data_IF_027885563107
#
_entry.id   IF_027885563107
#
_cell.length_a   1.000
_cell.length_b   1.000
_cell.length_c   1.000
_cell.angle_alpha   90.00
_cell.angle_beta   90.00
_cell.angle_gamma   90.00
#
_symmetry.space_group_name_H-M   'P 1'
#
loop_
_entity.id
_entity.type
_entity.pdbx_description
1 polymer ?
#
# COMPACT_ATOMS: atom_id res chain seq x y z
N UNK A 1 -32.83 -19.33 -16.42
CA UNK A 1 -32.82 -18.54 -15.44
C UNK A 1 -31.42 -17.79 -14.73
N UNK A 2 -30.87 -16.97 -15.16
CA UNK A 2 -29.06 -16.62 -14.98
C UNK A 2 -29.38 -16.21 -13.67
N UNK A 3 -28.78 -16.81 -12.53
CA UNK A 3 -28.38 -16.30 -11.61
C UNK A 3 -27.45 -14.72 -11.46
N UNK A 4 -28.51 -13.64 -11.15
CA UNK A 4 -27.97 -12.91 -11.06
C UNK A 4 -26.75 -12.25 -9.82
N UNK A 5 -25.54 -12.60 -9.57
CA UNK A 5 -24.68 -12.04 -9.35
C UNK A 5 -24.20 -11.03 -8.75
N UNK A 6 -25.22 -9.93 -7.96
CA UNK A 6 -25.43 -8.65 -7.24
C UNK A 6 -23.60 -9.19 -6.36
N UNK A 7 -22.47 -8.24 -7.49
CA UNK A 7 -21.67 -8.17 -6.33
C UNK A 7 -21.81 -6.51 -5.87
N UNK A 8 -22.02 -6.84 -4.22
CA UNK A 8 -22.25 -5.95 -3.07
C UNK A 8 -20.95 -4.89 -3.45
N UNK A 9 -21.18 -3.73 -3.93
CA UNK A 9 -20.28 -2.44 -3.46
C UNK A 9 -20.06 -2.64 -1.93
N UNK A 10 -18.34 -2.65 -1.56
CA UNK A 10 -18.28 -2.76 -0.31
C UNK A 10 -18.34 -0.94 0.07
N UNK A 11 -19.06 -1.02 1.02
CA UNK A 11 -19.68 0.52 1.43
C UNK A 11 -17.64 0.67 1.73
N UNK A 12 -16.82 2.01 1.59
CA UNK A 12 -15.65 2.40 1.78
C UNK A 12 -15.99 2.96 3.42
N UNK A 13 -15.92 1.99 4.84
CA UNK A 13 -15.91 2.21 5.54
C UNK A 13 -14.52 3.49 6.06
N UNK A 14 -15.28 5.14 6.71
CA UNK A 14 -14.22 5.94 6.70
C UNK A 14 -12.92 5.53 7.86
N UNK A 15 -11.84 5.64 7.56
CA UNK A 15 -10.75 5.84 8.43
C UNK A 15 -10.44 6.53 9.61
N UNK A 16 -10.84 6.12 11.28
CA UNK A 16 -10.62 7.09 11.83
C UNK A 16 -9.11 7.14 12.69
N UNK A 17 -8.51 8.67 12.05
CA UNK A 17 -7.17 8.80 12.81
C UNK A 17 -7.87 9.28 14.57
N UNK A 18 -7.29 8.55 15.41
CA UNK A 18 -7.07 8.85 16.70
C UNK A 18 -5.96 9.59 17.16
N UNK A 19 -6.67 10.93 17.57
CA UNK A 19 -6.09 11.71 18.17
C UNK A 19 -5.99 11.74 19.88
N UNK A 20 -5.27 11.33 20.51
CA UNK A 20 -4.97 11.37 22.00
C UNK A 20 -5.23 12.44 22.70
N UNK A 21 -4.64 14.24 21.76
CA UNK A 21 -4.31 15.07 22.41
C UNK A 21 -5.52 16.19 22.65
N UNK A 22 -6.51 15.03 21.69
CA UNK A 22 -8.09 16.04 21.62
C UNK A 22 -9.14 14.85 22.10
N UNK A 23 -9.10 14.05 22.77
CA UNK A 23 -9.89 13.31 23.67
C UNK A 23 -9.65 13.34 25.35
N UNK A 24 -11.11 13.19 25.96
CA UNK A 24 -10.49 13.86 27.51
C UNK A 24 -9.93 12.33 28.35
N UNK A 25 -9.35 12.36 29.34
CA UNK A 25 -8.59 10.93 30.05
C UNK A 25 -9.64 10.44 29.95
N UNK A 26 -10.63 10.63 30.64
CA UNK A 26 -11.62 8.94 30.48
C UNK A 26 -12.17 8.55 29.23
N UNK A 27 -12.57 9.59 28.07
CA UNK A 27 -12.83 8.97 27.09
C UNK A 27 -11.29 8.09 26.17
N UNK A 28 -10.25 8.67 26.40
CA UNK A 28 -9.25 8.07 26.76
C UNK A 28 -9.27 6.46 26.92
N UNK A 29 -9.07 6.26 28.00
CA UNK A 29 -9.45 4.87 29.40
C UNK A 29 -10.45 4.21 28.29
N UNK A 30 -11.49 4.29 28.20
CA UNK A 30 -12.84 4.02 27.51
C UNK A 30 -12.25 3.35 26.04
N UNK A 31 -11.47 4.08 25.23
CA UNK A 31 -10.97 4.04 23.73
C UNK A 31 -9.89 2.70 24.03
N UNK A 32 -8.90 3.11 25.14
CA UNK A 32 -8.20 2.14 25.05
C UNK A 32 -8.75 0.42 25.17
N UNK A 33 -9.44 0.77 26.45
CA UNK A 33 -10.24 -0.46 26.68
C UNK A 33 -11.01 -1.35 25.60
N UNK A 34 -11.05 -0.65 24.35
CA UNK A 34 -12.40 -1.05 23.23
C UNK A 34 -11.17 -1.68 22.71
N UNK A 35 -10.48 -1.02 22.20
CA UNK A 35 -8.99 -1.22 21.37
C UNK A 35 -8.20 -3.01 22.03
N UNK A 36 -8.20 -2.78 23.37
CA UNK A 36 -7.57 -4.12 23.98
C UNK A 36 -8.53 -5.04 23.63
N UNK A 37 -9.95 -4.73 23.82
CA UNK A 37 -11.00 -6.11 23.88
C UNK A 37 -10.47 -6.70 22.27
N UNK A 38 -10.06 -5.35 21.16
CA UNK A 38 -9.95 -6.33 19.86
C UNK A 38 -8.86 -6.75 19.62
N UNK A 39 -7.84 -6.51 20.01
CA UNK A 39 -6.81 -7.06 20.12
C UNK A 39 -6.72 -8.87 20.59
N UNK A 40 -7.38 -8.72 21.63
CA UNK A 40 -7.10 -9.95 22.76
C UNK A 40 -7.80 -11.13 21.72
N UNK A 41 -9.36 -10.68 21.37
CA UNK A 41 -9.79 -10.88 20.66
C UNK A 41 -9.52 -11.81 19.49
N UNK A 42 -8.64 -11.02 18.64
CA UNK A 42 -7.80 -10.83 17.84
C UNK A 42 -6.78 -12.06 17.67
N UNK A 43 -5.91 -11.50 18.66
CA UNK A 43 -4.98 -12.55 19.22
C UNK A 43 -5.13 -14.26 19.54
N UNK A 44 -6.50 -14.45 20.52
CA UNK A 44 -6.88 -15.64 20.72
C UNK A 44 -7.93 -16.08 19.56
N UNK A 45 -7.51 -15.38 18.72
CA UNK A 45 -8.10 -16.42 17.46
C UNK A 45 -6.99 -16.60 15.96
N UNK A 46 -5.98 -16.26 16.37
CA UNK A 46 -4.50 -16.55 15.31
C UNK A 46 -3.41 -16.72 15.97
N UNK A 47 -3.07 -16.05 17.05
CA UNK A 47 -1.94 -16.58 17.61
C UNK A 47 -1.46 -17.88 18.88
N UNK A 48 -2.23 -18.81 18.50
CA UNK A 48 -2.61 -19.88 18.96
C UNK A 48 -0.99 -20.74 19.56
N UNK A 49 0.22 -20.12 19.42
CA UNK A 49 1.62 -20.17 19.64
C UNK A 49 1.40 -19.48 21.25
N UNK A 50 0.68 -18.39 21.50
CA UNK A 50 0.93 -17.91 23.10
C UNK A 50 0.15 -18.64 23.64
N UNK A 51 0.33 -18.78 24.87
CA UNK A 51 0.12 -19.18 26.60
C UNK A 51 -1.25 -17.83 26.81
N UNK A 52 -1.83 -18.80 27.98
CA UNK A 52 -2.98 -17.61 28.05
C UNK A 52 -1.91 -16.94 29.45
N UNK A 53 -0.84 -17.43 30.01
CA UNK A 53 0.36 -16.31 30.44
C UNK A 53 1.00 -15.30 29.96
N UNK A 54 0.96 -15.90 28.45
CA UNK A 54 1.63 -14.66 27.34
C UNK A 54 0.91 -13.64 27.12
N UNK A 55 -0.80 -13.77 26.81
CA UNK A 55 -1.96 -13.32 26.52
C UNK A 55 -1.89 -11.99 27.49
N UNK A 56 -2.34 -12.27 28.90
CA UNK A 56 -2.12 -11.38 30.18
C UNK A 56 -0.59 -10.68 30.94
N UNK A 57 0.54 -11.35 30.31
CA UNK A 57 1.40 -10.53 29.80
C UNK A 57 1.74 -9.30 29.11
N UNK A 58 1.59 -9.47 27.96
CA UNK A 58 1.18 -8.28 27.02
C UNK A 58 0.05 -8.01 26.94
N UNK A 59 -1.03 -7.85 27.49
CA UNK A 59 -2.38 -7.35 27.46
C UNK A 59 -2.40 -5.50 27.98
N UNK A 60 -1.60 -5.39 29.14
CA UNK A 60 -1.42 -4.73 29.59
C UNK A 60 -0.30 -3.28 29.31
N UNK A 61 0.66 -4.37 28.59
CA UNK A 61 1.41 -3.78 27.88
C UNK A 61 1.23 -3.08 26.46
N UNK A 62 0.19 -3.51 26.11
CA UNK A 62 -0.75 -3.52 24.73
C UNK A 62 -1.28 -2.30 24.81
N UNK A 63 -2.00 -2.24 25.99
CA UNK A 63 -2.98 -1.37 26.68
C UNK A 63 -2.89 0.22 26.40
N UNK A 64 -1.44 0.22 27.57
CA UNK A 64 -0.96 1.41 28.14
C UNK A 64 0.49 1.79 27.77
N UNK A 65 1.03 1.01 27.02
CA UNK A 65 2.60 1.41 26.14
C UNK A 65 2.78 1.24 24.58
N UNK A 66 1.67 0.39 23.71
CA UNK A 66 1.74 0.13 22.62
C UNK A 66 0.83 1.03 21.88
N UNK A 67 -0.47 0.86 22.38
CA UNK A 67 -1.52 1.59 21.47
C UNK A 67 -0.82 3.30 21.40
N UNK A 68 -1.10 3.74 22.56
CA UNK A 68 -0.38 5.46 22.83
C UNK A 68 0.93 5.58 22.06
N UNK A 69 1.70 4.38 21.64
CA UNK A 69 2.95 5.10 20.82
C UNK A 69 2.67 5.02 19.31
N UNK A 70 1.82 4.63 18.72
CA UNK A 70 1.84 4.80 17.86
C UNK A 70 0.50 5.39 16.47
N UNK A 71 0.91 5.81 15.51
CA UNK A 71 -0.02 6.47 14.69
C UNK A 71 -1.46 5.78 14.95
N UNK A 72 -2.44 5.71 15.41
CA UNK A 72 -3.38 4.85 15.61
C UNK A 72 -4.30 5.02 14.71
N UNK A 73 -4.78 4.26 13.52
CA UNK A 73 -6.75 4.45 12.84
C UNK A 73 -7.25 2.88 12.71
N UNK A 74 -8.71 3.61 13.45
CA UNK A 74 -9.64 2.70 13.86
C UNK A 74 -10.80 2.75 12.80
N UNK A 75 -11.62 1.52 12.38
CA UNK A 75 -12.60 1.20 11.48
C UNK A 75 -13.86 0.81 12.30
N UNK A 76 -14.91 1.42 12.61
CA UNK A 76 -16.03 1.36 13.64
C UNK A 76 -16.79 0.56 12.11
N UNK A 77 -17.73 -0.70 13.18
CA UNK A 77 -18.78 -1.24 12.47
C UNK A 77 -20.17 -0.61 12.19
N UNK A 78 -21.21 -1.15 12.23
CA UNK A 78 -22.67 -0.34 11.65
C UNK A 78 -23.20 0.02 13.46
N UNK A 79 -22.70 -0.64 14.04
CA UNK A 79 -23.32 -0.59 15.81
C UNK A 79 -22.05 0.53 16.09
N UNK A 80 -21.26 0.76 15.29
CA UNK A 80 -20.26 2.23 16.73
C UNK A 80 -18.81 1.27 17.21
N UNK A 81 -19.09 -0.09 16.83
CA UNK A 81 -17.67 -0.95 17.73
C UNK A 81 -16.29 -0.85 17.27
N UNK A 82 -15.63 -0.88 17.57
CA UNK A 82 -14.36 -1.23 16.71
C UNK A 82 -14.09 -2.52 16.12
N UNK A 83 -14.09 -2.44 14.92
CA UNK A 83 -14.34 -3.94 14.16
C UNK A 83 -12.46 -3.80 13.60
N UNK A 84 -11.79 -2.62 13.52
CA UNK A 84 -10.29 -3.20 13.04
C UNK A 84 -9.35 -1.83 13.25
N UNK A 85 -8.24 -2.51 14.11
CA UNK A 85 -7.15 -0.75 13.82
C UNK A 85 -6.18 -1.09 13.14
N UNK A 86 -5.24 -0.07 13.29
CA UNK A 86 -4.10 -0.43 12.98
C UNK A 86 -3.23 0.74 13.63
N UNK A 87 -2.10 0.57 13.80
CA UNK A 87 -1.05 0.96 14.32
C UNK A 87 0.41 1.31 13.28
N UNK A 88 0.66 2.31 13.38
CA UNK A 88 2.15 2.71 12.17
C UNK A 88 2.76 3.89 13.07
N UNK A 89 4.08 3.53 12.62
CA UNK A 89 5.11 4.01 12.88
C UNK A 89 5.64 4.85 11.93
N UNK A 90 6.72 5.43 11.50
CA UNK A 90 7.29 5.99 10.39
C UNK A 90 7.64 5.00 8.83
N UNK A 91 8.16 4.44 9.30
CA UNK A 91 8.54 3.28 8.59
C UNK A 91 7.16 2.18 8.23
N UNK A 92 7.23 1.28 9.13
CA UNK A 92 6.32 0.43 9.68
C UNK A 92 5.22 0.26 9.83
N UNK A 93 4.11 -0.96 9.75
CA UNK A 93 3.16 -0.94 10.38
C UNK A 93 3.12 -2.26 11.77
N UNK A 94 3.42 -1.74 12.83
CA UNK A 94 3.39 -1.97 13.76
C UNK A 94 1.98 -2.82 14.31
N UNK A 95 0.87 -2.82 13.70
CA UNK A 95 -0.21 -3.09 14.60
C UNK A 95 -1.38 -3.27 13.36
N UNK A 96 -1.93 -4.48 13.40
CA UNK A 96 -2.94 -4.43 12.83
C UNK A 96 -4.01 -5.43 13.08
N UNK A 97 -5.03 -5.32 13.46
CA UNK A 97 -5.64 -6.20 14.14
C UNK A 97 -7.34 -5.87 14.09
N UNK A 98 -7.96 -6.94 13.68
CA UNK A 98 -9.27 -7.02 12.76
C UNK A 98 -10.34 -7.98 14.16
N UNK A 99 -11.23 -7.71 14.69
CA UNK A 99 -12.04 -8.75 15.33
C UNK A 99 -12.43 -9.60 14.74
N UNK A 100 -12.61 -10.84 15.45
CA UNK A 100 -12.92 -12.13 15.02
C UNK A 100 -14.08 -12.11 14.19
N UNK A 101 -15.49 -11.78 14.53
CA UNK A 101 -16.71 -11.88 13.63
C UNK A 101 -16.57 -10.83 12.72
N UNK A 102 -15.91 -9.95 12.59
CA UNK A 102 -15.46 -8.66 11.70
C UNK A 102 -14.50 -8.78 10.31
N UNK A 103 -13.26 -10.58 10.41
CA UNK A 103 -13.00 -10.68 9.49
C UNK A 103 -13.98 -11.13 8.43
N UNK A 104 -12.73 -11.38 7.45
CA UNK A 104 -13.91 -11.74 6.18
C UNK A 104 -14.55 -10.37 5.42
N UNK A 105 -14.95 -9.38 5.91
CA UNK A 105 -15.76 -8.07 5.78
C UNK A 105 -14.60 -6.72 4.72
N UNK A 106 -13.52 -7.22 4.96
CA UNK A 106 -12.57 -6.38 4.02
C UNK A 106 -11.85 -5.58 4.57
N UNK A 107 -11.85 -4.91 6.15
CA UNK A 107 -11.31 -3.79 7.07
C UNK A 107 -9.63 -4.11 6.86
N UNK A 108 -9.00 -5.46 6.85
CA UNK A 108 -7.76 -5.33 7.08
C UNK A 108 -7.61 -5.09 5.85
N UNK A 109 -7.99 -5.47 4.44
CA UNK A 109 -7.85 -4.51 3.39
C UNK A 109 -7.86 -3.56 3.37
N UNK A 110 -9.10 -2.89 3.51
CA UNK A 110 -8.87 -1.52 3.48
C UNK A 110 -7.62 -0.48 4.79
N UNK A 111 -7.59 -1.17 5.70
CA UNK A 111 -6.01 -0.23 5.95
C UNK A 111 -4.87 -0.74 6.09
N UNK A 112 -4.79 -1.60 5.16
CA UNK A 112 -3.57 -1.77 4.75
C UNK A 112 -3.19 -1.25 2.98
N UNK A 113 -4.47 -0.79 2.29
CA UNK A 113 -4.68 0.48 1.29
C UNK A 113 -4.36 1.20 1.92
N UNK A 114 -4.81 1.78 3.08
CA UNK A 114 -4.24 3.29 3.09
C UNK A 114 -2.82 3.85 4.12
N UNK A 115 -2.34 2.46 4.68
CA UNK A 115 -1.21 2.41 5.00
C UNK A 115 -0.51 2.90 3.63
N UNK A 116 -0.28 2.07 2.31
CA UNK A 116 0.25 2.04 1.11
C UNK A 116 -0.12 3.52 0.49
N UNK A 117 -0.95 3.30 -0.06
CA UNK A 117 -1.46 4.89 -0.43
C UNK A 117 -1.93 6.22 0.46
N UNK A 118 -2.28 6.21 1.72
CA UNK A 118 -1.79 8.07 1.90
C UNK A 118 -0.51 8.37 2.91
N UNK A 119 0.02 6.78 3.15
CA UNK A 119 0.71 6.99 4.48
C UNK A 119 2.04 6.43 4.14
N UNK A 120 2.33 5.68 2.82
CA UNK A 120 3.44 5.43 2.42
C UNK A 120 4.44 4.80 3.27
N UNK A 121 3.52 3.49 3.63
CA UNK A 121 4.49 2.51 4.54
C UNK A 121 3.75 1.07 3.93
N UNK A 122 5.29 0.79 3.61
CA UNK A 122 5.28 -0.71 2.82
C UNK A 122 6.18 -1.90 3.67
N UNK A 123 6.08 -1.64 5.22
CA UNK A 123 6.95 -2.61 5.61
C UNK A 123 5.93 -3.33 6.61
N UNK A 124 5.75 -4.44 7.08
CA UNK A 124 5.33 -4.89 8.20
C UNK A 124 5.83 -6.25 8.69
N UNK A 125 5.57 -6.05 10.27
CA UNK A 125 6.58 -7.12 11.05
C UNK A 125 5.20 -8.07 11.28
N UNK A 126 5.89 -9.68 10.84
CA UNK A 126 4.67 -10.49 11.68
C UNK A 126 5.39 -11.79 12.22
N UNK A 127 4.89 -12.02 13.27
CA UNK A 127 5.09 -13.36 14.10
C UNK A 127 5.22 -14.46 12.86
N UNK A 128 6.13 -15.58 12.79
CA UNK A 128 6.33 -16.52 11.95
C UNK A 128 5.30 -17.30 12.21
N UNK A 129 4.48 -17.36 13.50
CA UNK A 129 4.03 -18.69 13.66
C UNK A 129 2.44 -18.21 13.30
N UNK A 130 2.53 -16.92 13.20
CA UNK A 130 0.58 -16.61 12.34
C UNK A 130 0.90 -16.41 10.74
N UNK A 131 0.20 -17.83 10.44
CA UNK A 131 0.44 -18.34 8.80
C UNK A 131 -0.73 -17.59 8.58
N UNK A 132 -1.96 -17.22 9.44
CA UNK A 132 -2.96 -16.15 8.17
C UNK A 132 -2.43 -15.01 8.08
N UNK A 133 -2.00 -14.18 8.52
CA UNK A 133 -1.05 -12.71 8.57
C UNK A 133 -0.03 -13.11 7.95
N UNK A 134 0.95 -14.18 7.42
CA UNK A 134 1.18 -14.32 6.42
C UNK A 134 1.10 -14.26 5.19
N UNK A 135 0.33 -15.29 5.28
CA UNK A 135 -0.75 -15.49 4.01
C UNK A 135 -1.68 -14.57 3.05
N UNK A 136 -2.09 -13.26 4.19
CA UNK A 136 -2.48 -11.77 4.22
C UNK A 136 -1.81 -11.13 3.52
N UNK A 137 -0.59 -10.81 3.96
CA UNK A 137 0.50 -9.87 3.27
C UNK A 137 0.94 -10.61 2.08
N UNK A 138 1.71 -11.66 2.10
CA UNK A 138 1.46 -12.08 0.75
C UNK A 138 0.19 -12.23 -0.32
N UNK A 139 -0.58 -12.60 0.06
CA UNK A 139 -2.04 -12.27 -1.27
C UNK A 139 -1.82 -10.68 -1.34
N UNK A 140 -0.92 -9.51 -0.90
CA UNK A 140 -0.96 -8.19 -0.84
C UNK A 140 0.45 -7.85 -1.49
N UNK A 141 1.37 -8.78 -2.13
CA UNK A 141 2.53 -8.28 -2.86
C UNK A 141 3.58 -8.05 -1.90
N UNK A 142 3.45 -8.22 -0.83
CA UNK A 142 4.41 -8.64 0.24
C UNK A 142 5.25 -9.49 0.00
N UNK A 143 6.43 -9.36 0.49
CA UNK A 143 7.82 -10.44 -0.26
C UNK A 143 8.35 -10.55 1.42
N UNK A 144 8.75 -11.63 2.08
CA UNK A 144 9.67 -11.91 3.06
C UNK A 144 10.82 -11.58 2.51
N UNK A 145 11.13 -10.15 3.29
CA UNK A 145 12.54 -10.18 3.04
C UNK A 145 13.60 -10.08 3.92
N UNK A 146 13.16 -10.44 5.52
CA UNK A 146 14.32 -10.52 6.58
C UNK A 146 13.73 -11.70 7.54
N UNK A 147 14.48 -12.33 8.42
CA UNK A 147 13.80 -12.88 9.55
C UNK A 147 14.90 -13.00 11.07
N UNK A 148 14.33 -12.56 11.87
CA UNK A 148 14.68 -12.35 13.78
C UNK A 148 14.13 -13.68 13.96
N UNK A 149 15.08 -13.99 15.00
CA UNK A 149 15.01 -15.46 15.83
C UNK A 149 14.46 -15.61 17.09
N UNK A 150 14.28 -14.01 17.16
CA UNK A 150 13.39 -13.56 18.62
C UNK A 150 12.44 -12.25 18.18
N UNK A 151 11.66 -12.07 19.23
CA UNK A 151 10.96 -11.01 19.12
C UNK A 151 11.65 -9.60 19.72
N UNK A 152 11.14 -8.31 20.03
CA UNK A 152 12.09 -7.41 19.88
C UNK A 152 12.84 -7.51 21.55
N UNK A 153 11.77 -8.41 22.56
CA UNK A 153 11.76 -8.23 23.21
C UNK A 153 12.63 -9.91 24.25
N UNK A 154 13.32 -10.25 23.12
CA UNK A 154 14.16 -11.58 23.32
C UNK A 154 13.78 -12.57 23.40
N UNK A 155 12.00 -12.78 23.13
CA UNK A 155 11.31 -14.05 23.52
C UNK A 155 11.73 -14.60 22.74
N UNK A 156 11.21 -16.32 22.57
CA UNK A 156 11.22 -17.25 21.23
C UNK A 156 10.10 -16.89 20.80
N UNK A 157 9.34 -15.74 20.06
CA UNK A 157 8.71 -15.61 18.72
C UNK A 157 9.38 -15.16 17.34
N UNK A 158 10.13 -15.90 16.76
CA UNK A 158 10.44 -15.50 15.30
C UNK A 158 9.83 -14.26 14.76
N UNK A 159 10.26 -13.29 14.39
CA UNK A 159 10.02 -12.31 13.16
C UNK A 159 10.06 -12.37 12.05
N UNK A 160 8.82 -12.46 11.11
CA UNK A 160 9.25 -12.13 9.86
C UNK A 160 9.01 -10.82 9.57
N UNK A 161 10.28 -10.32 8.98
CA UNK A 161 10.04 -8.65 8.11
C UNK A 161 9.90 -9.01 6.48
N UNK A 162 8.64 -8.07 6.26
CA UNK A 162 7.71 -8.44 5.05
C UNK A 162 7.68 -6.78 4.23
N UNK A 163 8.08 -6.93 3.34
CA UNK A 163 8.07 -5.37 2.10
C UNK A 163 7.49 -5.79 1.18
N UNK A 164 6.34 -4.27 0.64
CA UNK A 164 5.52 -4.10 -0.50
C UNK A 164 6.79 -4.26 -1.53
N UNK A 165 6.73 -4.91 -2.42
CA UNK A 165 7.69 -4.92 -3.72
C UNK A 165 7.28 -4.19 -5.11
N UNK A 166 7.81 -3.75 -6.10
CA UNK A 166 7.36 -3.86 -7.20
C UNK A 166 6.86 -4.42 -8.06
N UNK A 167 6.00 -4.90 -9.04
CA UNK A 167 5.41 -5.53 -9.50
C UNK A 167 5.77 -5.88 -11.01
N UNK A 168 6.66 -6.24 -11.28
CA UNK A 168 6.93 -6.72 -12.91
C UNK A 168 5.52 -6.92 -13.56
N UNK A 169 4.83 -5.64 -14.44
CA UNK A 169 3.60 -6.30 -14.91
C UNK A 169 3.81 -6.34 -16.27
N UNK A 170 5.01 -6.68 -16.61
CA UNK A 170 5.51 -6.67 -18.19
C UNK A 170 6.98 -7.41 -18.09
N UNK A 171 7.57 -8.58 -19.03
CA UNK A 171 8.67 -8.98 -19.07
C UNK A 171 8.90 -9.13 -20.65
N UNK A 172 10.04 -8.53 -20.99
CA UNK A 172 10.40 -9.69 -22.35
C UNK A 172 11.46 -10.27 -22.48
N UNK A 173 11.48 -11.04 -22.98
CA UNK A 173 12.73 -11.83 -23.26
C UNK A 173 14.14 -12.21 -22.41
N UNK A 174 13.85 -11.56 -21.38
CA UNK A 174 14.80 -11.63 -20.05
C UNK A 174 15.88 -10.34 -19.82
N UNK A 175 15.78 -9.42 -20.63
CA UNK A 175 16.34 -8.05 -20.55
C UNK A 175 15.48 -6.73 -20.03
N UNK A 176 14.81 -6.54 -20.73
CA UNK A 176 13.37 -5.79 -20.36
C UNK A 176 12.15 -6.20 -19.68
N UNK A 177 12.01 -4.96 -18.37
CA UNK A 177 10.91 -5.47 -17.46
C UNK A 177 10.02 -4.54 -17.50
N UNK A 178 8.88 -4.03 -17.39
CA UNK A 178 8.09 -3.04 -16.90
C UNK A 178 7.75 -2.90 -15.43
N UNK A 179 8.13 -2.52 -14.58
CA UNK A 179 7.70 -2.86 -12.96
C UNK A 179 6.20 -1.56 -12.66
N UNK A 180 5.49 -2.00 -11.79
CA UNK A 180 4.81 -0.79 -11.50
C UNK A 180 5.23 -0.14 -10.13
N UNK A 181 5.89 1.46 -10.35
CA UNK A 181 5.85 1.60 -8.98
C UNK A 181 4.51 2.25 -7.66
N UNK A 182 4.97 1.43 -7.06
CA UNK A 182 3.85 1.72 -6.17
C UNK A 182 4.50 2.38 -4.89
N UNK A 183 5.39 2.86 -4.82
CA UNK A 183 5.87 4.08 -3.48
C UNK A 183 7.46 4.29 -3.83
N UNK A 184 8.14 5.33 -2.84
CA UNK A 184 8.95 6.16 -3.68
C UNK A 184 9.11 6.69 -4.66
N UNK A 185 8.60 6.84 -5.77
CA UNK A 185 8.30 7.15 -7.03
C UNK A 185 9.24 8.67 -7.13
N UNK A 186 9.50 9.61 -5.81
CA UNK A 186 10.36 10.63 -6.32
C UNK A 186 11.98 9.97 -6.34
N UNK A 187 12.19 8.70 -6.13
CA UNK A 187 13.53 8.29 -6.50
C UNK A 187 14.16 8.14 -7.88
N UNK A 188 12.69 8.22 -8.40
CA UNK A 188 13.24 8.38 -10.00
C UNK A 188 13.19 10.05 -10.91
N UNK A 189 12.90 10.88 -9.85
CA UNK A 189 13.02 12.53 -9.52
C UNK A 189 14.10 13.04 -11.20
N UNK A 190 14.77 12.38 -11.29
CA UNK A 190 16.02 13.11 -12.21
C UNK A 190 15.11 12.43 -14.17
N UNK A 191 13.97 10.89 -13.87
CA UNK A 191 13.89 11.20 -14.96
C UNK A 191 12.26 12.02 -15.39
N UNK A 192 11.68 12.22 -14.16
CA UNK A 192 10.35 12.69 -14.12
C UNK A 192 10.54 14.22 -14.42
N UNK A 193 11.61 14.84 -14.10
CA UNK A 193 12.38 16.31 -14.11
C UNK A 193 12.89 16.41 -15.97
N UNK A 194 12.58 15.94 -16.65
CA UNK A 194 12.93 15.26 -18.23
C UNK A 194 11.96 15.86 -19.19
N UNK A 195 10.54 15.40 -18.81
CA UNK A 195 9.06 15.98 -19.36
C UNK A 195 8.62 16.74 -17.96
N UNK A 196 9.24 17.23 -17.33
CA UNK A 196 8.57 18.87 -16.55
C UNK A 196 9.70 18.89 -15.82
N UNK A 197 9.37 20.44 -15.83
CA UNK A 197 10.76 21.06 -15.66
C UNK A 197 11.20 21.66 -14.42
N UNK A 198 9.72 21.25 -13.56
CA UNK A 198 9.46 21.59 -12.18
C UNK A 198 9.03 20.98 -11.39
N UNK A 199 10.04 20.49 -10.37
CA UNK A 199 9.32 19.29 -9.19
C UNK A 199 8.01 19.98 -8.91
N UNK A 200 7.55 20.88 -8.80
CA UNK A 200 6.66 21.34 -8.09
C UNK A 200 5.09 20.68 -9.10
N UNK A 201 5.36 20.56 -10.08
CA UNK A 201 4.49 20.45 -10.87
C UNK A 201 4.23 18.93 -11.21
N UNK A 202 4.96 18.01 -11.16
CA UNK A 202 5.27 16.82 -10.65
C UNK A 202 4.39 16.01 -9.12
N UNK A 203 4.83 17.11 -8.38
CA UNK A 203 3.71 17.06 -6.99
C UNK A 203 2.19 16.87 -7.17
N UNK A 204 2.05 17.66 -8.20
CA UNK A 204 0.40 17.51 -8.36
C UNK A 204 0.04 16.30 -8.62
N UNK A 205 0.32 15.21 -9.62
CA UNK A 205 -0.01 14.10 -10.00
C UNK A 205 0.84 13.05 -9.09
N UNK A 206 2.09 12.37 -9.09
CA UNK A 206 2.61 12.26 -8.88
C UNK A 206 2.26 11.01 -7.62
N UNK A 207 1.38 11.47 -6.62
CA UNK A 207 1.37 10.28 -5.70
C UNK A 207 -0.29 9.89 -6.05
N UNK A 208 -1.00 10.29 -7.11
CA UNK A 208 -2.50 9.76 -7.37
C UNK A 208 -2.39 9.32 -8.84
N UNK A 209 -1.22 9.78 -9.26
CA UNK A 209 -0.93 8.92 -10.56
C UNK A 209 0.04 7.16 -10.20
N UNK A 210 -0.70 6.22 -11.11
CA UNK A 210 0.10 5.30 -11.46
C UNK A 210 1.49 4.96 -12.13
N UNK A 211 2.03 4.79 -11.73
CA UNK A 211 3.76 4.37 -12.33
C UNK A 211 4.12 4.23 -13.09
N UNK A 212 5.11 3.54 -14.21
CA UNK A 212 5.92 2.70 -14.26
C UNK A 212 6.89 2.76 -14.88
N UNK A 213 8.15 1.96 -14.30
CA UNK A 213 9.35 2.32 -14.54
C UNK A 213 9.49 1.22 -15.50
N UNK A 214 10.45 1.10 -17.38
CA UNK A 214 11.19 -0.15 -17.95
C UNK A 214 12.64 -0.04 -17.17
N UNK A 215 12.65 -1.04 -17.11
CA UNK A 215 14.41 -1.69 -16.81
C UNK A 215 14.61 -2.21 -17.71
N UNK A 216 16.39 -1.90 -18.62
CA UNK A 216 16.89 -3.05 -19.62
C UNK A 216 18.06 -3.56 -18.39
N UNK A 217 18.14 -4.58 -18.00
CA UNK A 217 19.05 -5.21 -17.07
C UNK A 217 18.89 -4.67 -15.74
N UNK A 218 17.88 -4.85 -15.26
CA UNK A 218 17.81 -4.20 -13.78
C UNK A 218 17.85 -2.88 -13.80
N UNK A 219 18.45 -1.85 -14.79
CA UNK A 219 18.56 -0.46 -14.82
C UNK A 219 17.03 0.39 -15.00
N UNK A 220 16.96 1.46 -14.76
CA UNK A 220 15.82 1.65 -15.05
C UNK A 220 16.27 2.73 -16.28
N UNK A 221 15.53 2.41 -17.72
CA UNK A 221 15.54 3.46 -18.49
C UNK A 221 14.67 4.65 -19.63
N UNK A 222 13.69 4.41 -18.41
CA UNK A 222 12.43 5.10 -18.99
C UNK A 222 11.16 5.01 -18.00
N UNK A 223 10.27 6.10 -18.16
CA UNK A 223 9.42 5.80 -16.50
C UNK A 223 8.23 6.60 -17.44
N UNK A 224 6.90 6.77 -16.86
CA UNK A 224 5.80 7.14 -17.20
C UNK A 224 4.57 7.32 -16.07
N UNK A 225 4.02 8.21 -16.15
CA UNK A 225 2.86 8.43 -15.12
C UNK A 225 1.43 8.68 -15.67
N UNK A 226 0.73 8.05 -15.16
CA UNK A 226 -0.79 8.00 -15.73
C UNK A 226 -1.90 8.12 -14.47
N UNK A 227 -2.53 9.11 -15.24
CA UNK A 227 -3.77 9.69 -13.81
C UNK A 227 -5.30 9.66 -14.17
N UNK A 228 -6.12 8.90 -13.17
CA UNK A 228 -7.39 8.82 -13.70
C UNK A 228 -8.09 10.06 -13.49
N UNK A 229 -8.73 10.36 -14.79
CA UNK A 229 -9.19 11.91 -14.96
C UNK A 229 -10.80 12.03 -14.67
N UNK A 230 -11.12 10.62 -14.45
CA UNK A 230 -13.13 10.32 -14.54
C UNK A 230 -13.49 10.41 -15.92
N UNK A 231 -14.63 9.91 -16.19
CA UNK A 231 -15.72 9.87 -17.45
C UNK A 231 -14.59 8.87 -18.32
N UNK A 232 -13.95 7.69 -17.58
CA UNK A 232 -13.23 6.56 -18.56
C UNK A 232 -12.70 7.14 -19.32
N UNK A 233 -11.62 8.41 -18.67
CA UNK A 233 -10.69 8.67 -19.39
C UNK A 233 -9.72 8.53 -18.21
N UNK A 234 -8.33 8.18 -19.08
CA UNK A 234 -6.79 8.24 -18.72
C UNK A 234 -6.15 9.22 -19.17
N UNK A 235 -5.03 10.34 -18.46
CA UNK A 235 -4.02 10.82 -19.03
C UNK A 235 -2.42 10.65 -18.53
N UNK A 236 -2.03 10.52 -19.64
CA UNK A 236 -0.39 10.36 -19.84
C UNK A 236 0.11 11.36 -19.17
N UNK A 237 0.69 11.80 -17.96
CA UNK A 237 1.17 13.27 -17.38
C UNK A 237 2.16 13.48 -17.77
N UNK A 238 2.96 12.18 -17.76
CA UNK A 238 4.77 11.91 -17.48
C UNK A 238 5.33 11.16 -18.44
N UNK A 239 5.86 11.54 -19.57
CA UNK A 239 7.25 10.19 -20.02
C UNK A 239 8.27 10.49 -20.24
N UNK A 240 9.34 9.84 -19.86
CA UNK A 240 10.31 10.31 -19.99
C UNK A 240 11.27 9.08 -20.23
N UNK A 241 12.15 9.18 -21.34
CA UNK A 241 13.66 8.28 -21.39
C UNK A 241 15.07 9.25 -20.78
N UNK A 242 15.82 8.14 -20.21
CA UNK A 242 16.75 8.96 -20.12
C UNK A 242 17.90 9.51 -20.87
N UNK A 243 18.14 10.19 -20.81
CA UNK A 243 18.74 10.99 -22.18
C UNK A 243 20.11 10.14 -22.81
N UNK A 244 21.05 9.66 -22.20
CA UNK A 244 22.08 8.21 -23.16
C UNK A 244 21.29 7.40 -23.76
N UNK A 245 19.77 7.10 -23.34
CA UNK A 245 18.81 5.46 -24.05
C UNK A 245 17.88 6.54 -24.91
N UNK A 246 17.69 7.69 -25.22
CA UNK A 246 17.03 7.86 -25.97
C UNK A 246 17.17 7.95 -27.45
N UNK A 247 15.92 7.39 -28.30
CA UNK A 247 15.91 7.31 -29.92
C UNK A 247 15.64 5.41 -30.16
N UNK A 248 16.14 4.74 -28.79
CA UNK A 248 16.30 3.31 -28.96
C UNK A 248 15.11 2.54 -28.71
N UNK A 249 14.03 3.40 -28.60
CA UNK A 249 12.58 2.86 -28.72
C UNK A 249 11.45 2.41 -27.16
N UNK A 250 12.31 2.93 -25.73
CA UNK A 250 12.29 2.90 -24.24
C UNK A 250 10.36 3.56 -24.50
N UNK A 251 10.48 4.52 -24.80
CA UNK A 251 9.44 5.62 -25.04
C UNK A 251 8.54 4.69 -25.54
N UNK A 252 8.38 4.72 -26.66
CA UNK A 252 7.43 3.82 -27.59
C UNK A 252 6.85 2.43 -26.96
N UNK A 253 8.02 1.36 -26.55
CA UNK A 253 7.23 0.25 -25.61
C UNK A 253 6.27 0.83 -24.34
N UNK A 254 6.84 1.78 -23.14
CA UNK A 254 5.88 2.14 -22.42
C UNK A 254 4.48 2.66 -23.02
N UNK A 255 4.59 3.66 -23.76
CA UNK A 255 3.33 4.29 -24.49
C UNK A 255 2.26 2.97 -25.15
N UNK A 256 3.01 1.80 -25.55
CA UNK A 256 1.95 0.68 -26.42
C UNK A 256 1.93 -0.19 -25.20
N UNK A 257 2.64 -0.25 -23.91
CA UNK A 257 2.18 -0.68 -22.82
C UNK A 257 0.72 -0.51 -22.33
N UNK A 258 0.77 0.92 -21.88
CA UNK A 258 -0.14 2.00 -21.48
C UNK A 258 -1.48 1.33 -21.76
N UNK A 259 -1.64 1.74 -23.67
CA UNK A 259 -2.61 1.54 -24.60
C UNK A 259 -3.04 0.02 -24.16
N UNK A 260 -2.30 -0.95 -23.71
CA UNK A 260 -2.65 -2.38 -23.93
C UNK A 260 -3.20 -2.62 -22.39
N UNK A 261 -2.29 -2.07 -21.40
CA UNK A 261 -2.46 -2.25 -20.03
C UNK A 261 -3.96 -1.60 -19.46
N UNK A 262 -4.58 -0.58 -20.47
CA UNK A 262 -6.02 0.04 -19.83
C UNK A 262 -6.88 -0.23 -20.72
N UNK A 263 -6.74 -0.70 -21.72
CA UNK A 263 -7.53 -1.20 -22.81
C UNK A 263 -8.78 -2.09 -22.31
N UNK A 264 -9.93 -1.81 -22.65
CA UNK A 264 -11.75 -1.81 -22.08
C UNK A 264 -12.16 -1.39 -20.67
N UNK A 265 -10.49 -0.57 -19.68
CA UNK A 265 -11.30 -0.45 -18.97
C UNK A 265 -11.46 1.07 -18.77
N UNK A 266 -10.53 2.10 -20.03
CA UNK A 266 -11.00 3.58 -20.02
C UNK A 266 -11.22 3.44 -21.91
N UNK A 267 -11.91 4.45 -22.32
CA UNK A 267 -12.00 4.24 -23.30
C UNK A 267 -11.72 5.69 -24.04
N UNK A 268 -10.67 6.59 -23.38
CA UNK A 268 -9.69 7.18 -23.67
C UNK A 268 -8.39 7.60 -23.27
N UNK A 269 -7.21 7.56 -23.81
CA UNK A 269 -6.05 7.76 -23.00
C UNK A 269 -6.02 9.41 -23.93
N UNK A 270 -5.67 10.12 -22.74
CA UNK A 270 -5.66 11.83 -23.40
C UNK A 270 -3.67 11.81 -23.34
N UNK A 271 -3.16 12.80 -23.90
CA UNK A 271 -1.81 12.78 -23.91
C UNK A 271 -1.36 14.38 -24.06
N UNK A 272 -1.17 14.94 -22.84
CA UNK A 272 -0.68 16.30 -23.28
C UNK A 272 0.57 16.68 -23.76
N UNK A 273 0.66 17.48 -24.98
CA UNK A 273 2.10 17.54 -24.88
C UNK A 273 2.34 18.79 -25.43
N UNK A 274 3.27 19.69 -24.73
CA UNK A 274 3.97 20.97 -25.27
C UNK A 274 3.75 21.00 -26.84
N UNK A 275 3.95 22.71 -27.35
CA UNK A 275 4.42 22.90 -28.62
C UNK A 275 5.78 22.34 -29.29
N UNK A 276 6.23 21.33 -28.81
CA UNK A 276 7.62 20.68 -29.36
C UNK A 276 7.43 20.46 -30.63
N UNK A 277 8.39 20.47 -31.96
CA UNK A 277 8.66 19.32 -32.71
C UNK A 277 9.23 18.23 -32.68
N UNK A 278 10.05 18.44 -31.33
CA UNK A 278 10.35 16.83 -30.65
C UNK A 278 9.28 15.89 -30.03
N UNK A 279 7.97 16.57 -29.64
CA UNK A 279 7.25 15.83 -28.78
C UNK A 279 5.95 15.05 -29.46
N UNK A 280 5.63 16.26 -30.36
CA UNK A 280 4.16 15.98 -31.27
C UNK A 280 4.50 14.75 -32.55
N UNK A 281 5.98 14.41 -33.25
CA UNK A 281 5.67 13.07 -33.77
C UNK A 281 5.87 12.17 -32.85
N UNK A 282 5.95 12.18 -32.00
CA UNK A 282 6.68 10.65 -31.09
C UNK A 282 5.67 9.91 -30.56
N UNK A 283 4.14 10.54 -30.43
CA UNK A 283 2.71 9.52 -30.60
C UNK A 283 2.06 9.36 -31.88
#
# INVERSE_FOLDING_TARGET
>A
MPSTHIRQKQEIVEQQKIDWSAISPDESEKLKDELVEVWEASVRSTHHFLTEKDIQFFKPLVRDKYIPAVELYTIRNRQNRIAAFMGLSDELIEMLFVHPEEQGKGYGKQLIEFAIYHKHIFKVDVNEQNEKAISFYLNRRFDIVGRDETDPSGNPFPILHLSLHETTVQASDGSLEIRQILHRKKRFLYLLLLADEQESMIDLYLERGEMFALYDRNIPRAICVVTDEGDRTIELKNIATDRQYQKQGYGKILVRFISEHYAGKYDTLFVGTGESPLTVPFY
#
